data_IF_596304964211
#
_entry.id   IF_596304964211
#
_cell.length_a   1.000
_cell.length_b   1.000
_cell.length_c   1.000
_cell.angle_alpha   90.00
_cell.angle_beta   90.00
_cell.angle_gamma   90.00
#
_symmetry.space_group_name_H-M   'P 1'
#
loop_
_entity.id
_entity.type
_entity.pdbx_description
1 polymer ?
#
# COMPACT_ATOMS: atom_id res chain seq x y z
N UNK A 1 -58.47 12.41 35.61
CA UNK A 1 -57.21 11.86 36.08
C UNK A 1 -56.07 11.55 35.01
N UNK A 2 -55.34 11.95 34.53
CA UNK A 2 -54.02 11.07 33.83
C UNK A 2 -53.94 11.58 32.17
N UNK A 3 -53.97 12.88 32.09
CA UNK A 3 -52.73 13.30 30.78
C UNK A 3 -52.24 12.29 29.73
N UNK A 4 -52.09 13.59 28.64
CA UNK A 4 -51.85 12.61 27.38
C UNK A 4 -49.73 13.02 27.02
N UNK A 5 -50.06 11.81 26.31
CA UNK A 5 -48.13 11.86 26.17
C UNK A 5 -47.48 13.29 25.16
N UNK A 6 -46.53 13.41 25.89
CA UNK A 6 -45.80 14.43 24.84
C UNK A 6 -44.77 13.11 24.21
N UNK A 7 -44.47 13.90 22.53
CA UNK A 7 -43.50 13.65 21.78
C UNK A 7 -42.28 15.09 22.07
N UNK A 8 -41.19 14.62 22.02
CA UNK A 8 -39.77 15.35 22.26
C UNK A 8 -39.76 15.86 20.90
N UNK A 9 -39.75 17.32 20.73
CA UNK A 9 -38.90 17.96 19.89
C UNK A 9 -37.29 17.64 19.31
N UNK A 10 -37.55 17.61 17.36
CA UNK A 10 -35.71 17.36 17.62
C UNK A 10 -35.21 18.70 17.72
N UNK A 11 -33.89 18.34 18.55
CA UNK A 11 -33.01 19.06 18.58
C UNK A 11 -31.84 20.09 17.89
N UNK A 12 -32.14 20.82 17.65
CA UNK A 12 -31.37 22.10 16.17
C UNK A 12 -30.51 22.47 16.84
N UNK A 13 -28.90 21.70 16.35
CA UNK A 13 -27.76 22.32 16.55
C UNK A 13 -26.57 22.78 16.04
N UNK A 14 -27.45 23.33 14.71
CA UNK A 14 -26.12 23.36 13.51
C UNK A 14 -26.90 25.17 12.67
N UNK A 15 -27.46 26.04 13.56
CA UNK A 15 -27.52 26.95 13.14
C UNK A 15 -26.18 28.04 13.38
N UNK A 16 -25.20 27.97 12.65
CA UNK A 16 -24.36 29.02 12.47
C UNK A 16 -24.55 30.20 12.17
N UNK A 17 -24.36 31.64 12.40
CA UNK A 17 -25.07 33.07 11.84
C UNK A 17 -23.54 33.68 11.47
N UNK A 18 -22.94 33.79 10.69
CA UNK A 18 -21.01 35.00 10.64
C UNK A 18 -21.34 36.28 11.41
N UNK A 19 -21.35 36.49 12.08
CA UNK A 19 -20.68 38.10 12.94
C UNK A 19 -21.01 38.93 11.79
N UNK A 20 -21.61 40.30 11.62
CA UNK A 20 -21.46 41.32 10.23
C UNK A 20 -20.13 42.03 10.74
N UNK A 21 -19.32 42.08 10.28
CA UNK A 21 -17.78 43.17 10.42
C UNK A 21 -18.25 44.03 9.79
N UNK A 22 -18.08 45.43 11.05
CA UNK A 22 -18.07 46.47 10.61
C UNK A 22 -16.45 46.76 10.90
N UNK A 23 -16.02 47.06 9.55
CA UNK A 23 -14.16 48.24 9.57
C UNK A 23 -14.26 49.56 10.33
N UNK A 24 -13.28 49.73 11.04
CA UNK A 24 -12.90 51.20 11.03
C UNK A 24 -11.37 50.99 10.49
N UNK A 25 -11.80 51.97 9.54
CA UNK A 25 -10.34 52.83 8.55
C UNK A 25 -9.28 53.23 9.32
N UNK A 26 -8.54 52.88 9.18
CA UNK A 26 -7.13 53.50 10.09
C UNK A 26 -6.21 54.45 9.28
N UNK A 27 -5.98 55.30 9.60
CA UNK A 27 -4.74 56.39 8.64
C UNK A 27 -4.01 55.99 8.59
N UNK A 28 -3.85 56.28 6.85
CA UNK A 28 -2.26 55.90 6.47
C UNK A 28 -1.32 57.00 6.86
N UNK A 29 -0.08 55.84 7.10
CA UNK A 29 1.25 57.00 7.79
C UNK A 29 2.25 56.29 6.79
N UNK A 30 2.92 57.71 6.22
CA UNK A 30 3.54 57.41 5.32
C UNK A 30 4.58 56.60 4.82
N UNK A 31 5.58 56.52 4.29
CA UNK A 31 6.46 55.56 3.96
C UNK A 31 7.91 55.72 4.32
N UNK A 32 8.40 55.00 5.47
CA UNK A 32 9.69 54.88 6.34
C UNK A 32 10.54 54.31 4.72
N UNK A 33 11.29 55.43 4.55
CA UNK A 33 12.82 54.45 3.70
C UNK A 33 13.41 54.18 4.70
N UNK A 34 13.82 53.06 4.36
CA UNK A 34 15.16 51.84 4.84
C UNK A 34 15.77 51.14 3.85
N UNK A 35 17.19 52.19 4.01
CA UNK A 35 17.89 51.78 3.32
C UNK A 35 18.04 49.87 2.78
N UNK A 36 18.56 49.42 1.99
CA UNK A 36 18.89 47.85 1.75
C UNK A 36 20.11 47.50 1.75
N UNK A 37 20.34 47.17 3.07
CA UNK A 37 21.84 46.69 3.11
C UNK A 37 21.54 44.70 3.73
N UNK A 38 20.64 44.61 4.56
CA UNK A 38 20.16 43.52 4.92
C UNK A 38 19.70 42.32 3.83
N UNK A 39 19.69 42.81 2.97
CA UNK A 39 18.82 42.02 1.77
C UNK A 39 19.56 41.00 1.17
N UNK A 40 20.93 41.07 1.27
CA UNK A 40 21.95 39.72 0.67
C UNK A 40 22.15 38.55 1.51
N UNK A 41 22.13 39.34 2.90
CA UNK A 41 22.53 38.35 3.94
C UNK A 41 21.41 37.04 4.72
N UNK A 42 19.98 37.95 4.17
CA UNK A 42 18.77 36.93 4.52
C UNK A 42 18.44 36.05 3.46
N UNK A 43 18.77 36.54 2.53
CA UNK A 43 18.76 35.71 0.47
C UNK A 43 19.78 34.77 1.48
N UNK A 44 20.78 34.55 1.52
CA UNK A 44 21.91 33.90 1.39
C UNK A 44 21.74 32.84 2.66
N UNK A 45 20.82 33.49 3.55
CA UNK A 45 20.89 32.35 4.90
C UNK A 45 19.75 31.24 4.15
N UNK A 46 18.37 32.00 3.91
CA UNK A 46 16.86 31.75 3.52
C UNK A 46 17.50 30.37 1.97
N UNK A 47 18.67 31.01 1.22
CA UNK A 47 19.13 29.45 0.48
C UNK A 47 19.97 28.52 0.67
N UNK A 48 20.42 28.69 1.96
CA UNK A 48 21.27 27.70 3.01
C UNK A 48 20.28 26.84 3.67
N UNK A 49 19.35 27.31 4.58
CA UNK A 49 18.41 26.59 4.70
C UNK A 49 17.89 25.50 3.71
N UNK A 50 17.21 25.74 2.65
CA UNK A 50 16.71 25.28 1.41
C UNK A 50 17.57 24.28 0.87
N UNK A 51 19.14 23.94 0.88
CA UNK A 51 19.42 23.39 0.38
C UNK A 51 19.81 22.05 1.55
N UNK A 52 20.12 22.67 2.58
CA UNK A 52 20.06 21.77 3.79
C UNK A 52 18.56 21.08 3.72
N UNK A 53 18.00 21.64 3.55
CA UNK A 53 16.42 20.79 3.47
C UNK A 53 16.49 19.63 2.45
N UNK A 54 17.12 20.30 1.48
CA UNK A 54 16.82 19.00 0.05
C UNK A 54 17.86 17.93 0.47
N UNK A 55 18.97 18.23 0.95
CA UNK A 55 19.71 17.63 1.65
C UNK A 55 19.13 16.49 2.31
N UNK A 56 18.77 16.73 3.28
CA UNK A 56 17.89 15.95 4.47
C UNK A 56 16.40 15.18 3.38
N UNK A 57 16.37 15.48 2.43
CA UNK A 57 15.29 14.58 1.43
C UNK A 57 16.10 13.43 0.73
N UNK A 58 17.42 13.73 0.21
CA UNK A 58 18.35 12.79 -0.33
C UNK A 58 18.67 11.52 0.56
N UNK A 59 19.18 11.98 2.40
CA UNK A 59 19.03 11.38 2.82
C UNK A 59 17.98 10.51 3.44
N UNK A 60 17.26 10.87 3.40
CA UNK A 60 15.51 10.09 3.75
C UNK A 60 15.95 9.23 2.22
N UNK A 61 16.06 9.30 1.12
CA UNK A 61 15.80 8.63 -0.23
C UNK A 61 16.94 7.68 -0.02
N UNK A 62 18.04 7.80 0.00
CA UNK A 62 19.00 6.92 0.99
C UNK A 62 19.13 5.39 1.43
N UNK A 63 18.21 6.47 3.08
CA UNK A 63 17.83 5.17 4.29
C UNK A 63 16.34 4.49 3.50
N UNK A 64 15.70 5.21 2.45
CA UNK A 64 14.61 4.06 1.74
C UNK A 64 15.06 3.03 1.18
N UNK A 65 16.45 3.37 0.38
CA UNK A 65 17.57 2.33 -0.73
C UNK A 65 17.92 1.26 -0.52
N UNK A 66 18.74 1.47 1.07
CA UNK A 66 19.16 0.62 2.09
C UNK A 66 18.11 -0.06 2.76
N UNK A 67 16.81 0.14 3.45
CA UNK A 67 15.46 -0.61 3.98
C UNK A 67 14.92 -1.36 2.75
N UNK A 68 14.79 -1.25 1.37
CA UNK A 68 14.43 -1.70 0.51
C UNK A 68 15.30 -3.34 0.29
N UNK A 69 17.01 -2.73 0.30
CA UNK A 69 18.16 -3.76 -0.04
C UNK A 69 17.90 -5.02 1.26
N UNK A 70 17.62 -3.96 2.64
CA UNK A 70 17.85 -5.17 3.90
C UNK A 70 16.12 -5.95 3.54
N UNK A 71 15.09 -5.42 3.11
CA UNK A 71 14.30 -6.19 2.96
C UNK A 71 13.97 -7.48 1.88
N UNK A 72 14.65 -7.11 0.95
CA UNK A 72 14.86 -8.03 -0.29
C UNK A 72 16.19 -8.90 0.09
N UNK A 73 17.06 -8.42 0.97
CA UNK A 73 17.86 -9.85 0.98
C UNK A 73 17.48 -10.85 2.26
N UNK A 74 15.91 -10.32 3.45
CA UNK A 74 15.52 -11.19 4.23
C UNK A 74 14.68 -12.11 3.59
N UNK A 75 14.69 -11.42 2.05
CA UNK A 75 13.26 -12.78 1.51
C UNK A 75 14.42 -13.30 1.03
N UNK A 76 15.25 -13.23 0.09
CA UNK A 76 16.17 -14.12 -0.34
C UNK A 76 16.91 -14.92 0.88
N UNK A 77 17.60 -14.65 1.87
CA UNK A 77 17.75 -15.67 3.14
C UNK A 77 16.94 -16.25 3.52
N UNK A 78 15.50 -15.95 3.62
CA UNK A 78 14.43 -16.57 4.23
C UNK A 78 13.82 -17.88 3.47
N UNK A 79 13.96 -17.51 1.97
CA UNK A 79 13.97 -18.57 0.80
C UNK A 79 15.15 -19.50 1.26
N UNK A 80 15.64 -19.09 0.94
CA UNK A 80 17.53 -19.96 0.93
C UNK A 80 17.25 -21.16 2.27
N UNK A 81 16.49 -20.69 3.62
CA UNK A 81 16.64 -21.13 5.01
C UNK A 81 15.31 -22.17 4.63
N UNK A 82 14.27 -21.97 3.97
CA UNK A 82 13.21 -22.91 3.95
C UNK A 82 13.89 -23.80 2.77
N UNK A 83 14.48 -23.98 2.04
CA UNK A 83 14.62 -24.12 1.12
C UNK A 83 16.13 -25.16 1.36
N UNK A 84 16.99 -25.03 2.16
CA UNK A 84 18.17 -25.55 2.80
C UNK A 84 17.61 -26.85 4.28
N UNK A 85 16.31 -26.12 4.58
CA UNK A 85 15.71 -26.54 6.07
C UNK A 85 16.80 -26.45 6.89
N UNK A 86 17.30 -24.79 7.14
CA UNK A 86 18.13 -24.16 7.84
C UNK A 86 17.46 -23.54 8.98
N UNK A 87 17.18 -24.35 9.97
CA UNK A 87 16.51 -23.97 10.86
C UNK A 87 16.99 -22.62 11.89
N UNK A 88 18.60 -22.99 11.49
CA UNK A 88 19.51 -22.03 12.47
C UNK A 88 19.10 -20.66 12.21
N UNK A 89 19.31 -20.68 10.33
CA UNK A 89 19.30 -19.20 9.92
C UNK A 89 17.76 -18.58 9.83
N UNK A 90 16.84 -19.04 9.40
CA UNK A 90 15.59 -19.20 9.92
C UNK A 90 15.03 -19.00 11.41
N UNK A 91 15.67 -19.21 12.41
CA UNK A 91 15.43 -18.97 13.57
C UNK A 91 16.25 -16.89 13.89
N UNK A 92 17.32 -17.18 13.48
CA UNK A 92 18.40 -15.74 13.35
C UNK A 92 17.72 -14.81 12.36
N UNK A 93 17.05 -15.05 11.34
CA UNK A 93 16.07 -13.73 10.01
C UNK A 93 15.05 -13.44 11.49
N UNK A 94 14.02 -14.39 11.85
CA UNK A 94 13.26 -13.49 12.89
C UNK A 94 13.83 -12.77 13.95
N UNK A 95 14.91 -13.18 14.77
CA UNK A 95 15.19 -12.56 15.73
C UNK A 95 16.12 -11.40 14.95
N UNK A 96 16.34 -11.03 13.73
CA UNK A 96 16.74 -9.89 13.45
C UNK A 96 15.58 -9.22 12.43
N UNK A 97 14.44 -8.99 12.62
CA UNK A 97 13.41 -8.87 12.21
C UNK A 97 13.02 -7.53 12.71
N UNK A 98 13.55 -7.32 13.97
CA UNK A 98 13.07 -5.83 14.51
C UNK A 98 13.85 -4.87 13.78
N UNK A 99 15.46 -5.29 12.99
CA UNK A 99 16.30 -4.30 12.66
C UNK A 99 15.88 -3.59 11.56
N UNK A 100 14.57 -4.07 10.78
CA UNK A 100 13.99 -3.62 9.85
C UNK A 100 13.04 -2.77 9.95
N UNK A 101 12.58 -2.93 11.35
CA UNK A 101 11.28 -1.94 12.27
C UNK A 101 12.01 -0.68 12.55
N UNK A 102 13.21 -0.66 13.38
CA UNK A 102 13.81 0.46 13.52
C UNK A 102 14.37 1.27 12.64
N UNK A 103 14.71 0.70 11.43
CA UNK A 103 15.44 1.17 9.87
C UNK A 103 13.91 1.83 9.71
N UNK A 104 13.19 1.71 9.40
CA UNK A 104 11.65 2.19 9.10
C UNK A 104 11.23 3.11 10.08
N UNK A 105 11.94 2.86 11.14
CA UNK A 105 11.13 4.16 11.97
C UNK A 105 12.35 5.51 12.13
N UNK A 106 13.24 5.18 12.09
CA UNK A 106 14.40 6.39 11.77
C UNK A 106 13.58 6.73 10.49
N UNK A 107 13.49 6.46 9.74
CA UNK A 107 12.92 7.37 8.30
C UNK A 107 11.65 7.76 8.61
N UNK A 108 10.64 7.51 9.18
CA UNK A 108 9.26 8.07 9.26
C UNK A 108 10.05 9.37 10.46
N UNK A 109 10.84 9.11 11.42
CA UNK A 109 11.30 9.79 12.49
C UNK A 109 11.90 11.54 11.70
N UNK A 110 12.81 11.01 11.24
CA UNK A 110 13.18 12.05 9.95
C UNK A 110 12.12 12.83 8.65
N UNK A 111 11.06 12.22 8.44
CA UNK A 111 10.22 12.94 8.00
C UNK A 111 9.14 13.73 8.41
N UNK A 112 8.98 12.83 9.99
CA UNK A 112 8.23 13.93 10.73
C UNK A 112 8.77 14.86 11.34
N UNK A 113 10.15 15.07 11.52
CA UNK A 113 11.30 16.13 11.57
C UNK A 113 10.90 17.31 10.52
N UNK A 114 11.00 16.80 9.29
CA UNK A 114 11.13 17.81 8.16
C UNK A 114 9.42 18.65 7.86
N UNK A 115 8.40 17.67 8.13
CA UNK A 115 7.40 18.35 7.96
C UNK A 115 7.19 18.90 9.43
N UNK A 116 7.50 19.20 10.34
CA UNK A 116 7.28 20.04 11.82
C UNK A 116 8.60 21.42 11.80
N UNK A 117 9.31 21.07 11.23
CA UNK A 117 10.28 22.22 11.28
C UNK A 117 10.44 23.28 9.82
N UNK A 118 10.19 22.67 8.49
CA UNK A 118 10.07 23.33 7.46
C UNK A 118 8.63 23.41 7.08
N UNK A 119 8.47 24.21 6.25
CA UNK A 119 7.43 24.36 5.60
C UNK A 119 7.49 24.00 4.05
N UNK A 120 7.50 22.65 3.60
CA UNK A 120 7.49 22.47 2.02
C UNK A 120 6.45 22.43 1.20
N UNK A 121 6.94 23.20 0.03
CA UNK A 121 6.19 23.21 -0.86
C UNK A 121 5.54 21.89 -1.31
N UNK A 122 4.20 21.94 -2.28
CA UNK A 122 3.46 20.97 -2.71
C UNK A 122 3.99 19.48 -3.51
N UNK A 123 5.52 19.71 -4.02
CA UNK A 123 6.54 19.35 -4.32
C UNK A 123 6.86 18.11 -3.78
N UNK A 124 7.90 18.98 -2.52
CA UNK A 124 8.48 18.57 -0.88
C UNK A 124 7.46 17.62 0.01
N UNK A 125 6.77 18.22 -0.39
CA UNK A 125 5.30 17.37 0.80
C UNK A 125 4.63 15.90 0.15
N UNK A 126 5.37 16.06 -1.15
CA UNK A 126 4.94 15.01 -1.89
C UNK A 126 5.66 13.83 -1.45
N UNK A 127 7.12 14.28 -1.98
CA UNK A 127 8.15 13.36 -1.50
C UNK A 127 8.10 12.88 -0.68
N UNK A 128 7.87 13.81 0.52
CA UNK A 128 8.29 13.24 2.10
C UNK A 128 6.96 12.78 2.36
N UNK A 129 5.69 12.65 2.29
CA UNK A 129 4.86 11.72 2.20
C UNK A 129 4.77 10.28 1.38
N UNK A 130 5.10 10.08 0.09
CA UNK A 130 5.54 8.85 -0.33
C UNK A 130 6.67 8.45 0.35
N UNK A 131 7.79 9.20 0.88
CA UNK A 131 8.82 8.40 1.01
C UNK A 131 8.05 7.67 2.38
N UNK A 132 7.40 8.31 3.40
CA UNK A 132 6.80 7.58 4.56
C UNK A 132 5.50 5.80 4.09
N UNK A 133 4.97 6.62 3.30
CA UNK A 133 4.20 5.30 2.50
C UNK A 133 5.33 4.11 2.19
N UNK A 134 6.14 4.37 1.43
CA UNK A 134 7.05 3.58 0.84
C UNK A 134 7.62 2.71 1.69
N UNK A 135 8.16 3.34 2.82
CA UNK A 135 8.72 3.08 4.00
C UNK A 135 8.12 1.78 4.76
N UNK A 136 6.61 2.07 4.87
CA UNK A 136 5.72 1.30 5.66
C UNK A 136 5.16 0.06 4.81
N UNK A 137 5.55 -0.16 3.26
CA UNK A 137 5.69 -0.82 1.91
C UNK A 137 6.81 -2.41 2.64
N UNK A 138 7.85 -1.74 2.70
CA UNK A 138 8.78 -2.04 2.95
C UNK A 138 8.99 -2.78 4.18
N UNK A 139 8.61 -2.35 5.26
CA UNK A 139 8.45 -2.75 6.43
C UNK A 139 7.82 -4.36 6.13
N UNK A 140 6.68 -4.11 5.69
CA UNK A 140 5.81 -4.65 5.47
C UNK A 140 6.50 -6.53 4.88
N UNK A 141 7.10 -6.13 4.15
CA UNK A 141 7.72 -6.71 3.48
C UNK A 141 9.03 -7.98 4.12
N UNK A 142 9.91 -6.67 5.07
CA UNK A 142 9.94 -7.67 5.86
C UNK A 142 9.83 -8.87 6.57
N UNK A 143 8.62 -8.01 7.68
CA UNK A 143 7.60 -8.72 8.41
C UNK A 143 7.23 -10.23 7.10
N UNK A 144 7.08 -9.93 6.08
CA UNK A 144 6.61 -11.25 5.42
C UNK A 144 7.46 -12.52 5.32
N UNK A 145 9.18 -12.04 5.18
CA UNK A 145 10.22 -12.67 5.29
C UNK A 145 10.43 -13.72 6.27
N UNK A 146 10.04 -12.52 7.65
CA UNK A 146 10.03 -12.93 8.97
C UNK A 146 9.10 -13.84 8.88
N UNK A 147 7.73 -14.00 8.50
CA UNK A 147 7.12 -15.33 8.58
C UNK A 147 7.52 -16.58 7.67
N UNK A 148 7.70 -16.20 6.43
CA UNK A 148 8.41 -17.38 5.37
C UNK A 148 8.99 -18.17 6.44
N UNK A 149 9.93 -17.46 7.41
CA UNK A 149 10.98 -18.39 8.42
C UNK A 149 10.11 -18.95 8.97
N UNK A 150 9.04 -18.36 9.54
CA UNK A 150 7.74 -18.86 11.11
C UNK A 150 7.25 -20.11 10.60
N UNK A 151 7.37 -19.90 9.19
CA UNK A 151 6.39 -20.92 8.62
C UNK A 151 7.32 -22.48 8.17
N UNK A 152 8.77 -21.74 7.64
CA UNK A 152 9.33 -23.27 7.34
C UNK A 152 10.03 -24.01 9.24
N UNK A 153 9.65 -23.07 9.67
CA UNK A 153 10.28 -23.94 10.92
C UNK A 153 8.48 -24.99 11.51
N UNK A 154 7.31 -25.02 10.92
CA UNK A 154 6.51 -25.40 11.95
C UNK A 154 6.61 -26.16 10.73
N UNK A 155 7.01 -26.46 9.75
CA UNK A 155 7.05 -27.36 8.52
C UNK A 155 7.85 -28.53 8.56
N UNK A 156 9.27 -27.81 9.27
CA UNK A 156 10.02 -29.26 9.70
C UNK A 156 9.99 -30.66 10.08
N UNK A 157 9.64 -31.64 10.17
CA UNK A 157 11.11 -31.94 9.02
C UNK A 157 10.37 -32.66 7.53
N UNK A 158 9.14 -31.93 7.48
CA UNK A 158 8.63 -32.29 6.06
C UNK A 158 9.51 -31.97 5.08
N UNK A 159 9.46 -33.03 4.11
CA UNK A 159 10.58 -32.55 2.95
C UNK A 159 9.38 -31.83 1.84
N UNK A 160 10.18 -30.93 0.71
CA UNK A 160 9.58 -30.10 0.06
C UNK A 160 9.67 -31.13 -1.49
N UNK A 161 8.26 -31.55 -2.16
CA UNK A 161 8.43 -31.72 -3.19
C UNK A 161 9.30 -31.47 -4.62
N UNK A 162 10.15 -31.89 -4.96
CA UNK A 162 11.08 -31.14 -6.29
C UNK A 162 10.64 -30.15 -7.27
N UNK A 163 9.53 -30.29 -7.71
CA UNK A 163 8.28 -29.34 -8.30
C UNK A 163 8.12 -28.07 -7.45
N UNK A 164 7.18 -28.21 -6.28
CA UNK A 164 7.31 -27.24 -5.69
C UNK A 164 8.19 -26.48 -4.65
N UNK A 165 9.67 -26.90 -4.64
CA UNK A 165 10.67 -26.55 -4.47
C UNK A 165 11.36 -25.11 -5.46
N UNK A 166 11.26 -25.91 -6.90
CA UNK A 166 11.43 -24.92 -7.78
C UNK A 166 10.68 -23.77 -8.15
N UNK A 167 9.07 -24.28 -7.83
CA UNK A 167 8.46 -22.49 -8.21
C UNK A 167 8.22 -21.86 -6.60
N UNK A 168 8.68 -22.28 -5.94
CA UNK A 168 8.98 -21.03 -4.66
C UNK A 168 10.51 -20.50 -4.76
N UNK A 169 11.25 -20.96 -5.09
CA UNK A 169 12.87 -20.19 -6.21
C UNK A 169 12.29 -19.39 -6.64
N UNK A 170 11.32 -19.58 -8.09
CA UNK A 170 11.12 -18.51 -8.94
C UNK A 170 10.26 -17.32 -8.05
N UNK A 171 9.23 -17.87 -7.74
CA UNK A 171 8.61 -17.20 -6.64
C UNK A 171 9.37 -16.13 -6.34
N UNK A 172 10.18 -16.16 -5.32
CA UNK A 172 11.25 -15.39 -4.46
C UNK A 172 12.11 -14.74 -5.61
N UNK A 173 12.85 -15.24 -6.10
CA UNK A 173 13.60 -14.68 -7.55
C UNK A 173 12.34 -13.34 -7.93
N UNK A 174 11.24 -13.23 -8.36
CA UNK A 174 10.68 -12.71 -8.98
C UNK A 174 9.85 -11.61 -7.72
N UNK A 175 9.54 -11.98 -6.84
CA UNK A 175 9.34 -10.79 -5.65
C UNK A 175 10.10 -9.83 -5.27
N UNK A 176 11.68 -10.55 -5.30
CA UNK A 176 13.01 -9.72 -5.03
C UNK A 176 12.74 -8.60 -6.38
N UNK A 177 13.17 -8.85 -7.29
CA UNK A 177 12.89 -8.87 -8.76
C UNK A 177 11.68 -7.29 -8.88
N UNK A 178 10.93 -7.33 -7.87
CA UNK A 178 9.42 -6.24 -8.55
C UNK A 178 10.17 -4.86 -7.04
N UNK A 179 10.59 -5.83 -6.45
CA UNK A 179 11.08 -4.43 -4.83
C UNK A 179 12.29 -3.97 -5.42
N UNK A 180 13.40 -4.56 -6.05
CA UNK A 180 14.24 -3.44 -6.59
C UNK A 180 13.46 -2.72 -7.48
N UNK A 181 12.74 -3.26 -8.95
CA UNK A 181 12.33 -2.35 -9.74
C UNK A 181 11.14 -1.12 -8.77
N UNK A 182 10.82 -1.33 -7.85
CA UNK A 182 9.65 -0.49 -7.42
C UNK A 182 11.03 0.87 -6.65
N UNK A 183 11.92 0.35 -6.17
CA UNK A 183 12.75 1.39 -5.40
C UNK A 183 13.87 1.79 -6.28
N UNK A 184 13.67 1.31 -7.55
CA UNK A 184 14.56 1.55 -8.90
C UNK A 184 14.03 3.06 -9.29
N UNK A 185 12.30 2.85 -9.57
CA UNK A 185 11.53 3.90 -10.00
C UNK A 185 11.12 4.80 -8.78
N UNK A 186 11.30 4.67 -7.32
CA UNK A 186 11.23 5.73 -6.37
C UNK A 186 12.62 6.91 -6.60
N UNK A 187 13.80 6.22 -7.01
CA UNK A 187 15.45 6.91 -7.09
C UNK A 187 15.27 7.26 -7.57
N UNK A 188 14.75 6.93 -9.19
CA UNK A 188 14.94 7.72 -10.54
C UNK A 188 13.64 8.62 -10.62
N UNK A 189 12.84 8.93 -9.68
CA UNK A 189 11.30 9.37 -10.02
C UNK A 189 10.75 8.72 -11.38
N UNK A 190 11.13 7.63 -11.50
CA UNK A 190 10.33 7.24 -13.16
C UNK A 190 9.02 7.01 -12.98
N UNK A 191 8.06 7.96 -13.36
CA UNK A 191 7.04 7.05 -13.10
C UNK A 191 6.39 6.16 -14.42
N UNK A 192 7.63 6.10 -15.24
CA UNK A 192 7.03 4.78 -16.83
C UNK A 192 7.46 3.74 -16.16
N UNK A 193 8.10 3.39 -15.52
CA UNK A 193 8.92 2.01 -14.90
C UNK A 193 7.74 2.18 -14.05
N UNK A 194 7.65 2.94 -12.67
CA UNK A 194 6.76 2.73 -11.98
C UNK A 194 5.07 2.36 -12.54
N UNK A 195 4.62 2.92 -13.84
CA UNK A 195 3.34 2.45 -14.28
C UNK A 195 3.63 1.08 -14.86
N UNK A 196 4.52 0.31 -15.28
CA UNK A 196 5.19 -0.84 -16.01
C UNK A 196 4.65 -2.17 -14.91
N UNK A 197 5.21 -1.58 -13.39
CA UNK A 197 5.52 -2.71 -12.37
C UNK A 197 3.89 -3.37 -12.08
N UNK A 198 2.66 -2.64 -12.35
CA UNK A 198 1.34 -3.65 -12.37
C UNK A 198 1.36 -4.95 -13.31
N UNK A 199 1.45 -4.42 -14.35
CA UNK A 199 1.55 -5.54 -15.63
C UNK A 199 2.78 -6.64 -15.07
N UNK A 200 3.91 -6.07 -14.48
CA UNK A 200 5.40 -6.35 -14.41
C UNK A 200 5.22 -7.88 -13.36
N UNK A 201 4.38 -7.66 -12.53
CA UNK A 201 3.82 -8.32 -11.34
C UNK A 201 3.06 -9.39 -11.64
N UNK A 202 2.23 -9.31 -12.81
CA UNK A 202 1.46 -10.46 -13.58
C UNK A 202 1.89 -11.97 -13.34
N UNK A 203 3.17 -11.76 -13.86
CA UNK A 203 4.14 -12.82 -13.74
C UNK A 203 4.51 -13.84 -12.22
N UNK A 204 4.34 -13.07 -11.29
CA UNK A 204 4.41 -13.90 -9.75
C UNK A 204 2.91 -14.17 -9.72
N UNK A 205 2.22 -13.43 -10.04
CA UNK A 205 0.48 -13.53 -10.05
C UNK A 205 0.69 -15.35 -10.49
N UNK A 206 0.90 -14.85 -11.89
CA UNK A 206 0.85 -16.67 -12.42
C UNK A 206 1.44 -17.55 -11.68
N UNK A 207 2.97 -17.14 -11.37
CA UNK A 207 3.40 -18.61 -10.39
C UNK A 207 2.77 -18.89 -9.24
N UNK A 208 2.18 -17.84 -8.85
CA UNK A 208 1.47 -18.43 -7.54
C UNK A 208 0.15 -19.36 -7.60
N UNK A 209 -0.39 -18.97 -8.97
CA UNK A 209 -1.84 -19.93 -9.47
C UNK A 209 -1.16 -20.72 -9.70
N UNK A 210 0.16 -21.24 -10.93
CA UNK A 210 0.69 -22.07 -10.73
C UNK A 210 1.47 -23.42 -9.72
N UNK A 211 1.91 -22.75 -8.80
CA UNK A 211 2.08 -23.27 -7.20
C UNK A 211 1.43 -23.94 -6.72
N UNK A 212 -0.02 -23.10 -6.50
CA UNK A 212 -1.15 -23.74 -5.67
C UNK A 212 -1.78 -24.52 -6.89
N UNK A 213 -1.71 -24.73 -7.86
CA UNK A 213 -2.43 -25.90 -8.60
C UNK A 213 -2.06 -27.00 -8.23
N UNK A 214 -0.33 -26.89 -8.37
CA UNK A 214 0.53 -28.16 -8.18
C UNK A 214 0.60 -28.79 -6.63
N UNK A 215 0.28 -27.69 -5.71
CA UNK A 215 0.69 -27.67 -4.27
C UNK A 215 -0.76 -28.75 -4.33
N UNK A 216 -1.68 -28.42 -4.83
CA UNK A 216 -3.30 -29.21 -4.31
C UNK A 216 -3.02 -30.58 -4.82
N UNK A 217 -2.20 -30.89 -6.20
CA UNK A 217 -2.52 -31.75 -7.07
C UNK A 217 -1.29 -33.12 -5.89
N UNK A 218 0.20 -32.45 -5.30
CA UNK A 218 1.06 -32.95 -4.43
C UNK A 218 0.26 -33.93 -2.92
N UNK A 219 -0.96 -33.07 -2.96
CA UNK A 219 -1.53 -33.01 -1.51
C UNK A 219 -2.85 -34.07 -1.42
N UNK A 220 -3.21 -34.14 -2.70
CA UNK A 220 -4.60 -35.31 -3.34
C UNK A 220 -3.37 -36.50 -3.46
N UNK A 221 -2.46 -36.77 -4.11
CA UNK A 221 -1.48 -37.83 -4.16
C UNK A 221 -0.99 -38.10 -2.93
N UNK A 222 -1.26 -37.60 -1.70
CA UNK A 222 -0.64 -38.05 -0.22
C UNK A 222 0.84 -38.18 -0.10
N UNK A 223 1.35 -37.24 -1.27
CA UNK A 223 3.09 -37.27 -1.18
C UNK A 223 3.30 -36.00 -0.42
N UNK A 224 2.50 -35.03 0.07
CA UNK A 224 2.45 -34.25 1.15
C UNK A 224 1.25 -33.83 2.27
N UNK A 225 1.29 -34.18 3.38
CA UNK A 225 0.83 -33.86 5.03
C UNK A 225 -0.21 -32.55 4.29
N UNK A 226 -1.47 -32.35 5.10
CA UNK A 226 -1.90 -31.14 5.00
C UNK A 226 -1.73 -30.24 5.35
N UNK A 227 -1.23 -30.61 6.71
CA UNK A 227 -0.36 -29.63 8.13
C UNK A 227 0.85 -28.63 6.98
N UNK A 228 1.67 -29.37 6.55
CA UNK A 228 2.86 -28.80 5.67
C UNK A 228 2.27 -28.25 4.38
N UNK A 229 1.28 -28.62 3.81
CA UNK A 229 0.30 -28.44 2.62
C UNK A 229 -0.26 -26.92 2.73
N UNK A 230 -0.65 -26.33 3.96
CA UNK A 230 -1.42 -25.16 4.61
C UNK A 230 -0.47 -24.77 4.63
N UNK A 231 0.96 -25.00 5.16
CA UNK A 231 2.06 -24.11 5.65
C UNK A 231 2.83 -23.22 3.97
N UNK A 232 2.88 -23.95 3.25
CA UNK A 232 2.97 -23.47 1.58
C UNK A 232 2.42 -23.04 1.52
N UNK A 233 0.50 -22.80 1.60
CA UNK A 233 0.02 -22.05 0.85
C UNK A 233 -0.03 -20.99 0.94
N UNK A 234 0.76 -21.20 2.83
CA UNK A 234 0.55 -19.08 3.25
C UNK A 234 1.97 -18.60 2.92
N UNK A 235 3.10 -19.17 2.07
CA UNK A 235 4.12 -18.93 2.55
C UNK A 235 4.04 -18.30 0.75
N UNK A 236 3.56 -19.09 -0.09
CA UNK A 236 3.15 -18.60 -1.58
C UNK A 236 2.56 -17.65 -1.52
N UNK A 237 1.59 -17.26 -0.34
CA UNK A 237 0.25 -16.17 -0.90
C UNK A 237 1.27 -14.80 0.11
N UNK A 238 2.90 -15.31 0.99
CA UNK A 238 3.34 -14.17 1.08
C UNK A 238 4.38 -13.15 -0.06
N UNK A 239 5.04 -14.41 -0.42
CA UNK A 239 5.31 -13.93 -2.01
C UNK A 239 4.05 -12.90 -2.97
N UNK A 240 3.75 -13.85 -2.87
CA UNK A 240 2.41 -12.57 -3.73
C UNK A 240 2.03 -11.11 -3.15
N UNK A 241 2.30 -10.90 -1.86
CA UNK A 241 2.37 -10.31 -1.21
C UNK A 241 3.29 -9.00 -1.05
N UNK A 242 4.56 -9.43 -1.59
CA UNK A 242 5.40 -9.15 -1.65
C UNK A 242 5.28 -7.92 -3.06
N UNK A 243 4.77 -8.80 -4.10
CA UNK A 243 4.57 -8.24 -5.20
C UNK A 243 2.97 -6.94 -5.04
N UNK A 244 2.07 -7.32 -4.08
CA UNK A 244 1.44 -6.04 -4.07
C UNK A 244 2.13 -4.99 -3.63
N UNK A 245 2.81 -5.36 -2.51
CA UNK A 245 3.80 -4.19 -1.75
C UNK A 245 4.64 -3.49 -2.60
N UNK A 246 5.18 -4.14 -3.44
CA UNK A 246 6.23 -3.55 -4.84
C UNK A 246 5.98 -2.65 -5.81
N UNK A 247 4.24 -3.41 -6.06
CA UNK A 247 3.03 -2.51 -7.00
C UNK A 247 2.22 -1.26 -6.19
N UNK A 248 2.42 -1.35 -4.82
CA UNK A 248 1.58 -0.17 -4.07
C UNK A 248 2.72 0.99 -3.86
N UNK A 249 4.82 0.86 -3.81
CA UNK A 249 5.46 1.46 -3.99
C UNK A 249 5.50 2.56 -5.00
N UNK A 250 4.91 1.37 -6.45
CA UNK A 250 5.15 2.46 -7.63
C UNK A 250 4.02 2.97 -7.74
N UNK A 251 2.86 2.82 -7.06
CA UNK A 251 1.40 3.98 -7.26
C UNK A 251 1.90 5.09 -6.50
N UNK A 252 2.84 4.94 -5.06
CA UNK A 252 3.20 5.87 -4.48
C UNK A 252 4.43 6.95 -5.37
N UNK A 253 4.98 6.44 -6.19
CA UNK A 253 6.33 7.05 -7.27
C UNK A 253 5.49 8.11 -8.28
N UNK A 254 4.24 7.15 -8.85
CA UNK A 254 3.36 8.08 -9.56
C UNK A 254 2.38 9.23 -8.49
N UNK A 255 2.13 9.18 -7.90
CA UNK A 255 1.82 10.19 -6.90
C UNK A 255 2.79 11.10 -6.30
N UNK A 256 3.90 10.45 -6.17
CA UNK A 256 5.20 11.80 -5.76
C UNK A 256 5.48 12.63 -6.85
N UNK A 257 5.52 11.97 -7.93
CA UNK A 257 5.81 12.48 -9.53
C UNK A 257 4.17 13.69 -10.50
N UNK A 258 3.72 13.01 -10.43
CA UNK A 258 2.15 13.27 -10.83
C UNK A 258 1.59 14.49 -10.12
N UNK A 259 1.23 14.26 -8.64
CA UNK A 259 0.44 14.79 -7.80
C UNK A 259 -0.78 13.78 -7.84
N UNK A 260 -1.54 13.24 -8.66
CA UNK A 260 -2.28 12.27 -8.58
C UNK A 260 -2.73 10.72 -7.98
N UNK A 261 -3.32 10.61 -7.39
CA UNK A 261 -3.12 9.03 -7.05
C UNK A 261 -3.79 8.08 -7.72
N UNK A 262 -2.70 6.63 -8.55
CA UNK A 262 -3.72 6.38 -9.10
C UNK A 262 -4.83 5.32 -9.00
N UNK A 263 -5.24 4.92 -7.54
CA UNK A 263 -6.11 4.51 -7.74
C UNK A 263 -7.68 5.10 -7.73
N UNK A 264 -7.14 6.66 -8.12
CA UNK A 264 -8.35 7.17 -8.65
C UNK A 264 -9.32 7.13 -9.49
N UNK A 265 -7.91 6.40 -10.69
CA UNK A 265 -8.13 5.93 -12.06
C UNK A 265 -8.71 4.35 -12.08
N UNK A 266 -7.94 3.64 -11.05
CA UNK A 266 -8.43 2.10 -10.72
C UNK A 266 -10.23 2.28 -10.40
N UNK A 267 -10.50 2.90 -9.44
CA UNK A 267 -12.12 3.20 -8.70
C UNK A 267 -13.05 3.78 -10.16
N UNK A 268 -12.54 4.35 -10.77
CA UNK A 268 -12.96 4.78 -12.21
C UNK A 268 -13.25 3.89 -13.57
N UNK A 269 -12.79 2.92 -13.03
CA UNK A 269 -12.66 1.80 -14.34
C UNK A 269 -13.89 0.59 -13.60
N UNK A 270 -14.01 0.75 -12.84
CA UNK A 270 -15.30 -0.35 -11.94
C UNK A 270 -16.07 0.44 -11.55
N UNK A 271 -17.27 0.96 -12.23
CA UNK A 271 -18.38 1.71 -11.68
C UNK A 271 -18.89 0.77 -10.80
N UNK A 272 -19.55 1.55 -9.58
CA UNK A 272 -20.47 0.50 -8.23
C UNK A 272 -21.25 -0.27 -9.26
N UNK A 273 -21.50 -1.33 -8.73
CA UNK A 273 -22.66 -2.37 -9.09
C UNK A 273 -23.86 -1.70 -8.25
N UNK A 274 -23.83 -0.75 -8.39
CA UNK A 274 -25.63 0.07 -7.96
C UNK A 274 -26.23 0.73 -9.92
N UNK A 275 -26.75 -0.38 -10.22
CA UNK A 275 -27.93 0.00 -11.38
C UNK A 275 -28.45 -1.29 -11.93
N UNK A 276 -28.90 -2.34 -10.68
CA UNK A 276 -29.75 -3.29 -11.46
C UNK A 276 -30.80 -3.39 -10.18
N UNK A 277 -31.48 -2.19 -10.27
CA UNK A 277 -33.04 -2.25 -9.93
C UNK A 277 -33.91 -3.28 -10.33
N UNK A 278 -34.01 -4.74 -9.81
CA UNK A 278 -34.90 -5.23 -10.52
C UNK A 278 -36.54 -4.34 -10.77
N UNK A 279 -36.72 -4.58 -11.86
CA UNK A 279 -38.35 -3.78 -12.65
C UNK A 279 -39.06 -4.80 -12.30
N UNK A 280 -39.44 -4.51 -11.23
CA UNK A 280 -40.48 -5.33 -10.34
C UNK A 280 -41.95 -5.08 -11.39
N UNK A 281 -42.13 -6.38 -12.66
CA UNK A 281 -43.64 -6.53 -13.04
C UNK A 281 -45.18 -5.80 -12.55
N UNK A 282 -45.45 -4.87 -12.30
CA UNK A 282 -46.30 -4.85 -11.63
C UNK A 282 -47.70 -5.89 -12.46
N UNK A 283 -49.10 -6.30 -12.06
CA UNK A 283 -49.53 -7.15 -13.31
C UNK A 283 -50.78 -6.06 -13.68
N UNK A 284 -50.61 -5.96 -14.86
CA UNK A 284 -51.43 -5.40 -15.58
C UNK A 284 -52.63 -6.08 -16.13
N UNK A 285 -53.79 -6.13 -16.22
CA UNK A 285 -55.58 -6.83 -16.19
C UNK A 285 -54.95 -7.44 -17.64
N UNK A 286 -55.48 -8.52 -17.65
CA UNK A 286 -55.93 -9.10 -19.28
C UNK A 286 -57.31 -9.54 -18.58
N UNK A 287 -58.34 -9.42 -19.65
CA UNK A 287 -59.71 -9.28 -19.82
C UNK A 287 -59.94 -10.76 -20.12
N UNK A 288 -61.26 -10.91 -19.33
CA UNK A 288 -62.06 -12.50 -19.49
C UNK A 288 -62.70 -12.07 -20.78
N UNK A 289 -62.66 -13.08 -22.08
CA UNK A 289 -63.66 -13.41 -23.08
C UNK A 289 -64.06 -14.88 -23.20
N UNK A 290 -64.88 -15.35 -23.35
CA UNK A 290 -65.24 -16.68 -23.02
C UNK A 290 -65.64 -17.31 -24.72
N UNK A 291 -66.09 -18.80 -24.50
CA UNK A 291 -66.34 -20.37 -25.19
C UNK A 291 -65.31 -20.85 -26.00
N UNK A 292 -65.42 -22.47 -25.84
CA UNK A 292 -65.49 -23.31 -27.17
C UNK A 292 -64.85 -24.39 -26.76
N UNK A 293 -65.03 -25.08 -26.28
CA UNK A 293 -65.61 -27.06 -26.35
C UNK A 293 -64.33 -27.54 -26.52
N UNK A 294 -63.82 -28.76 -26.76
CA UNK A 294 -64.72 -29.84 -25.67
C UNK A 294 -63.96 -31.44 -26.12
N UNK A 295 -63.17 -31.96 -25.54
CA UNK A 295 -63.90 -33.95 -25.40
C UNK A 295 -62.14 -34.00 -24.55
N UNK A 296 -62.47 -34.89 -23.82
CA UNK A 296 -61.83 -36.03 -23.29
C UNK A 296 -60.99 -37.28 -24.41
N UNK A 297 -59.88 -37.66 -23.96
CA UNK A 297 -59.67 -39.14 -23.94
C UNK A 297 -58.51 -39.52 -23.19
#
# INVERSE_FOLDING_TARGET
MSAPRTTPAPASWWRWTPPRRSSPTRPTSAPRTTSPDGSGEASSMTEQTRKTFHAEIEEISDLIVQLAARAGDSVARATDALLTYDLAEAQQIIDDDDAIDVAALEVEERCQSLLALQQPMAGDLRQILAAMWITAELERTGGLACNICKGARRMFPAELPPKLRGLIAEMSEEAIRLIRLSVDSYSERDAGLASALDDIDDRLDSLHRVFVRNLLEVSRSKDLDVQPAMQLALIARYYERIGDHAVNVSDRVRYMVSGVMPWRDKMTRHPTREESVVQDPSPGSTEVSPNGENKTD
#
